data_IF_412846351837
#
_entry.id   IF_412846351837
#
_cell.length_a   1.000
_cell.length_b   1.000
_cell.length_c   1.000
_cell.angle_alpha   90.00
_cell.angle_beta   90.00
_cell.angle_gamma   90.00
#
_symmetry.space_group_name_H-M   'P 1'
#
loop_
_entity.id
_entity.type
_entity.pdbx_description
1 polymer ?
#
# COMPACT_ATOMS: atom_id res chain seq x y z
N UNK A 1 -33.45 -22.02 8.43
CA UNK A 1 -32.85 -20.73 8.80
C UNK A 1 -31.65 -20.13 8.32
N UNK A 2 -31.63 -19.02 7.36
CA UNK A 2 -30.70 -18.54 6.85
C UNK A 2 -29.88 -18.11 7.74
N UNK A 3 -28.67 -18.19 8.11
CA UNK A 3 -27.06 -17.64 8.85
C UNK A 3 -27.42 -16.67 7.99
N UNK A 4 -27.61 -15.03 9.01
CA UNK A 4 -27.45 -13.79 8.99
C UNK A 4 -25.78 -13.85 8.52
N UNK A 5 -25.09 -13.93 7.65
CA UNK A 5 -24.19 -13.80 7.16
C UNK A 5 -23.21 -12.15 7.80
N UNK A 6 -22.41 -11.94 8.94
CA UNK A 6 -22.10 -10.52 9.21
C UNK A 6 -21.38 -9.75 7.78
N UNK A 7 -21.99 -9.12 7.30
CA UNK A 7 -21.33 -8.48 6.28
C UNK A 7 -20.37 -7.39 6.21
N UNK A 8 -18.87 -7.84 6.25
CA UNK A 8 -18.13 -6.91 6.28
C UNK A 8 -18.28 -5.51 4.88
N UNK A 9 -18.02 -4.25 5.19
CA UNK A 9 -17.66 -3.25 4.26
C UNK A 9 -16.52 -2.21 4.39
N UNK A 10 -15.54 -2.23 3.49
CA UNK A 10 -14.60 -1.14 3.32
C UNK A 10 -14.73 -0.48 2.09
N UNK A 11 -14.40 0.83 2.26
CA UNK A 11 -13.93 1.94 0.89
C UNK A 11 -12.04 2.27 1.17
N UNK A 12 -12.15 2.16 0.00
CA UNK A 12 -10.55 2.15 -0.20
C UNK A 12 -10.04 3.36 -1.57
N UNK A 13 -9.73 4.65 -0.56
CA UNK A 13 -9.42 5.87 -1.17
C UNK A 13 -8.29 5.59 -2.14
N UNK A 14 -7.90 5.99 -3.30
CA UNK A 14 -6.54 6.41 -3.78
C UNK A 14 -5.66 5.54 -3.95
N UNK A 15 -6.68 3.82 -4.20
CA UNK A 15 -6.05 2.66 -4.38
C UNK A 15 -5.41 2.13 -4.87
N UNK A 16 -5.25 2.66 -5.80
CA UNK A 16 -4.77 1.69 -7.08
C UNK A 16 -3.05 1.71 -6.75
N UNK A 17 -2.49 0.24 -7.02
CA UNK A 17 -3.62 -0.44 -8.08
C UNK A 17 -3.72 -1.80 -7.46
N UNK A 18 -3.72 -1.62 -5.80
CA UNK A 18 -5.09 -2.32 -4.85
C UNK A 18 -4.41 -3.50 -3.60
N UNK A 19 -2.92 -2.40 -2.84
CA UNK A 19 -2.29 -3.68 -1.81
C UNK A 19 -3.01 -3.23 -0.78
N UNK A 20 -3.83 -2.33 -0.27
CA UNK A 20 -5.29 -2.66 1.18
C UNK A 20 -6.08 -3.87 0.74
N UNK A 21 -6.50 -3.70 -0.64
CA UNK A 21 -7.63 -4.57 -0.93
C UNK A 21 -7.08 -5.75 -1.20
N UNK A 22 -6.36 -5.95 -1.61
CA UNK A 22 -5.38 -7.55 -1.81
C UNK A 22 -4.77 -7.78 -0.58
N UNK A 23 -4.23 -7.06 0.04
CA UNK A 23 -3.87 -7.51 1.87
C UNK A 23 -4.97 -8.59 2.96
N UNK A 24 -6.18 -7.10 2.62
CA UNK A 24 -7.39 -7.11 3.25
C UNK A 24 -7.94 -8.47 2.58
N UNK A 25 -8.77 -8.95 1.62
CA UNK A 25 -8.90 -10.11 0.91
C UNK A 25 -8.06 -11.06 1.46
N UNK A 26 -6.98 -11.24 1.80
CA UNK A 26 -5.58 -12.20 2.13
C UNK A 26 -6.22 -12.61 3.18
N UNK A 27 -6.44 -11.98 4.17
CA UNK A 27 -6.79 -11.51 5.78
C UNK A 27 -7.40 -11.83 5.82
N UNK A 28 -9.04 -11.46 5.08
CA UNK A 28 -10.52 -12.17 5.74
C UNK A 28 -10.62 -13.61 5.11
N UNK A 29 -10.03 -14.14 4.27
CA UNK A 29 -9.85 -15.23 3.91
C UNK A 29 -9.70 -15.99 4.57
N UNK A 30 -8.69 -15.85 5.09
CA UNK A 30 -7.19 -16.57 6.19
C UNK A 30 -7.82 -16.71 7.83
N UNK A 31 -8.37 -15.51 7.89
CA UNK A 31 -8.64 -15.06 9.34
C UNK A 31 -10.16 -15.28 9.46
N UNK A 32 -11.29 -14.68 8.78
CA UNK A 32 -12.50 -14.31 8.90
C UNK A 32 -13.28 -15.28 7.72
N UNK A 33 -13.32 -17.06 7.88
CA UNK A 33 -13.81 -17.50 6.49
C UNK A 33 -15.86 -17.39 6.08
N UNK A 34 -16.46 -17.18 7.32
CA UNK A 34 -17.55 -16.73 6.83
C UNK A 34 -17.69 -15.38 7.11
N UNK A 35 -17.06 -14.64 6.94
CA UNK A 35 -17.35 -13.37 6.74
C UNK A 35 -17.43 -12.72 4.80
N UNK A 36 -18.63 -12.40 4.71
CA UNK A 36 -18.69 -11.82 3.58
C UNK A 36 -18.08 -10.28 3.44
N UNK A 37 -17.42 -10.35 2.42
CA UNK A 37 -16.72 -8.45 2.56
C UNK A 37 -17.33 -8.17 0.78
N UNK A 38 -17.74 -6.87 1.34
CA UNK A 38 -18.19 -6.22 0.44
C UNK A 38 -17.16 -5.11 0.38
N UNK A 39 -16.74 -4.42 -0.93
CA UNK A 39 -15.86 -3.31 -0.85
C UNK A 39 -16.08 -2.72 -2.52
N UNK A 40 -15.55 -1.48 -1.96
CA UNK A 40 -15.41 -0.31 -2.91
C UNK A 40 -14.20 0.55 -2.94
N UNK A 41 -14.08 1.13 -4.10
CA UNK A 41 -12.59 1.86 -4.06
C UNK A 41 -12.66 3.06 -5.37
N UNK A 42 -11.92 4.08 -4.89
CA UNK A 42 -11.58 5.08 -5.87
C UNK A 42 -10.03 4.95 -6.05
N UNK A 43 -9.89 5.77 -7.30
CA UNK A 43 -8.57 6.13 -7.76
C UNK A 43 -8.69 6.81 -8.89
N UNK A 44 -7.68 7.62 -9.64
CA UNK A 44 -7.73 8.11 -10.88
C UNK A 44 -7.69 6.88 -11.98
N UNK A 45 -8.61 7.24 -12.93
CA UNK A 45 -8.95 6.39 -13.64
C UNK A 45 -8.41 6.01 -14.84
N UNK A 46 -7.48 4.78 -14.68
CA UNK A 46 -6.63 5.17 -15.96
C UNK A 46 -6.78 4.86 -17.16
N UNK A 47 -8.29 4.13 -17.39
CA UNK A 47 -9.06 4.32 -18.52
C UNK A 47 -9.17 5.78 -18.91
N UNK A 48 -9.51 6.76 -18.60
CA UNK A 48 -9.87 8.00 -18.93
C UNK A 48 -9.13 8.93 -19.83
N UNK A 49 -9.10 9.16 -20.80
CA UNK A 49 -8.22 9.78 -21.52
C UNK A 49 -7.72 11.29 -20.97
N UNK A 50 -8.75 11.91 -20.14
CA UNK A 50 -8.57 13.29 -19.62
C UNK A 50 -7.46 13.50 -18.69
N UNK A 51 -6.70 12.11 -18.07
CA UNK A 51 -5.95 11.72 -16.98
C UNK A 51 -4.74 11.74 -17.38
N UNK A 52 -3.77 12.50 -16.99
CA UNK A 52 -2.54 12.34 -17.47
C UNK A 52 -1.65 11.25 -16.91
N UNK A 53 -1.52 10.13 -17.70
CA UNK A 53 -0.56 8.92 -17.57
C UNK A 53 0.11 9.09 -16.57
N UNK A 54 0.99 10.03 -16.29
CA UNK A 54 2.07 10.29 -15.16
C UNK A 54 1.68 10.10 -14.17
N UNK A 55 0.29 10.70 -13.66
CA UNK A 55 -0.82 10.85 -12.72
C UNK A 55 -1.48 9.00 -12.17
N UNK A 56 -1.42 8.60 -13.08
CA UNK A 56 -2.35 7.51 -13.03
C UNK A 56 -1.31 5.95 -12.64
N UNK A 57 -1.94 5.14 -12.17
CA UNK A 57 -1.08 3.80 -11.71
C UNK A 57 -1.27 2.81 -12.86
N UNK A 58 0.20 3.05 -13.52
CA UNK A 58 -0.06 1.72 -14.56
C UNK A 58 -0.59 0.34 -14.48
N UNK A 59 -0.30 -0.23 -12.80
CA UNK A 59 -0.97 -1.53 -13.20
C UNK A 59 -2.27 -1.63 -12.88
N UNK A 60 -3.51 -2.10 -13.46
CA UNK A 60 -4.29 -1.63 -13.60
C UNK A 60 -5.26 -2.75 -13.51
N UNK A 61 -4.57 -4.22 -13.14
CA UNK A 61 -5.16 -5.80 -13.25
C UNK A 61 -6.48 -5.85 -12.39
N UNK A 62 -6.38 -5.27 -11.00
CA UNK A 62 -7.13 -5.43 -9.91
C UNK A 62 -8.02 -4.73 -10.72
N UNK A 63 -8.17 -3.25 -10.99
CA UNK A 63 -9.27 -2.31 -11.43
C UNK A 63 -9.83 -3.00 -12.71
N UNK A 64 -9.46 -3.79 -13.93
CA UNK A 64 -9.88 -4.45 -15.04
C UNK A 64 -10.88 -5.17 -14.25
N UNK A 65 -10.47 -6.16 -13.59
CA UNK A 65 -11.06 -7.52 -12.83
C UNK A 65 -12.62 -7.43 -11.68
N UNK A 66 -12.35 -5.97 -11.43
CA UNK A 66 -13.31 -5.69 -10.63
C UNK A 66 -13.86 -4.25 -10.65
N UNK A 67 -14.18 -3.90 -12.05
CA UNK A 67 -14.41 -2.57 -12.34
C UNK A 67 -15.64 -2.21 -11.74
N UNK A 68 -16.43 -3.11 -11.49
CA UNK A 68 -17.85 -2.70 -10.51
C UNK A 68 -17.37 -2.24 -9.58
N UNK A 69 -16.69 -2.46 -8.65
CA UNK A 69 -16.42 -1.76 -7.23
C UNK A 69 -15.60 -0.62 -7.32
N UNK A 70 -15.21 0.02 -8.36
CA UNK A 70 -13.93 1.15 -8.55
C UNK A 70 -15.33 2.33 -8.77
N UNK A 71 -14.94 3.44 -8.55
CA UNK A 71 -16.12 4.69 -7.89
C UNK A 71 -15.36 5.91 -8.71
N UNK A 72 -15.24 5.88 -10.03
CA UNK A 72 -14.44 7.23 -10.81
C UNK A 72 -15.53 8.37 -10.72
N UNK A 73 -16.81 8.36 -9.79
CA UNK A 73 -17.54 9.88 -10.23
C UNK A 73 -18.16 10.07 -11.26
N UNK A 74 -18.75 11.18 -11.18
CA UNK A 74 -19.60 11.29 -12.41
C UNK A 74 -18.76 11.56 -13.28
N UNK A 75 -17.86 12.60 -13.52
CA UNK A 75 -16.76 12.82 -15.20
C UNK A 75 -15.54 11.45 -15.16
N UNK A 76 -16.05 10.45 -14.57
CA UNK A 76 -15.15 9.69 -14.75
C UNK A 76 -13.73 9.33 -14.54
N UNK A 77 -13.02 10.61 -14.34
CA UNK A 77 -11.69 10.76 -14.33
C UNK A 77 -11.44 10.11 -12.60
N UNK A 78 -12.22 9.70 -11.78
CA UNK A 78 -11.39 9.17 -10.62
C UNK A 78 -10.82 10.25 -9.63
N UNK A 79 -10.93 11.56 -9.77
CA UNK A 79 -10.27 12.59 -9.80
C UNK A 79 -10.97 12.83 -8.03
N UNK A 80 -10.24 12.32 -6.36
CA UNK A 80 -10.92 12.52 -5.67
C UNK A 80 -11.68 13.97 -5.28
N UNK A 81 -10.54 14.61 -5.44
CA UNK A 81 -10.69 16.48 -5.15
C UNK A 81 -12.03 17.21 -5.74
N UNK A 82 -12.23 16.69 -6.90
CA UNK A 82 -13.76 17.04 -7.53
C UNK A 82 -15.20 16.52 -7.15
N UNK A 83 -14.63 15.84 -6.28
CA UNK A 83 -16.64 15.01 -6.10
C UNK A 83 -17.09 16.18 -4.85
N UNK A 84 -18.04 15.90 -5.01
CA UNK A 84 -19.51 17.12 -4.63
C UNK A 84 -19.39 16.27 -3.53
N UNK A 85 -20.48 16.73 -2.49
CA UNK A 85 -21.21 16.35 -1.69
C UNK A 85 -22.04 15.47 -1.84
N UNK A 86 -22.80 15.35 -2.85
CA UNK A 86 -24.10 14.22 -3.63
C UNK A 86 -23.27 12.98 -3.48
N UNK A 87 -22.01 13.27 -4.39
CA UNK A 87 -21.47 11.56 -5.22
C UNK A 87 -20.99 11.28 -3.59
N UNK A 88 -20.24 12.04 -2.85
CA UNK A 88 -19.68 11.41 -1.40
C UNK A 88 -20.79 10.58 -0.69
N UNK A 89 -22.01 11.47 -0.67
CA UNK A 89 -23.28 10.39 0.12
C UNK A 89 -23.35 9.60 -0.66
N UNK A 90 -23.75 9.61 -1.51
CA UNK A 90 -23.98 8.06 -2.93
C UNK A 90 -23.25 7.22 -3.12
N UNK A 91 -21.80 7.06 -1.93
CA UNK A 91 -20.69 6.27 -1.56
C UNK A 91 -21.17 5.68 -0.38
N UNK A 92 -21.70 5.93 0.31
CA UNK A 92 -22.48 5.06 1.49
C UNK A 92 -22.98 4.07 1.53
N UNK A 93 -23.03 3.44 1.58
CA UNK A 93 -23.77 1.83 1.70
C UNK A 93 -24.30 1.97 2.73
N UNK A 94 -25.63 1.57 3.18
CA UNK A 94 -26.58 1.49 4.46
C UNK A 94 -25.72 2.11 5.39
N UNK A 95 -25.30 1.41 6.82
CA UNK A 95 -24.80 2.26 7.67
C UNK A 95 -23.79 2.77 8.04
N UNK A 96 -23.42 2.49 6.84
CA UNK A 96 -21.71 3.45 6.57
C UNK A 96 -20.54 2.13 6.58
N UNK A 97 -19.48 2.14 6.22
CA UNK A 97 -18.32 1.39 6.06
C UNK A 97 -17.33 0.98 7.41
N UNK A 98 -16.71 -0.10 8.04
CA UNK A 98 -16.39 -0.69 8.85
C UNK A 98 -14.83 -0.17 8.88
N UNK A 99 -14.40 -0.39 7.68
CA UNK A 99 -12.77 0.41 7.26
C UNK A 99 -13.07 1.22 6.41
N UNK A 100 -12.29 2.80 6.35
CA UNK A 100 -11.77 3.42 5.06
C UNK A 100 -10.45 3.24 5.09
N UNK A 101 -9.86 3.28 4.18
CA UNK A 101 -8.37 2.96 3.93
C UNK A 101 -8.28 4.83 2.70
N UNK A 102 -7.37 5.13 3.29
CA UNK A 102 -6.66 6.40 1.80
C UNK A 102 -5.14 6.55 2.21
N UNK A 103 -4.54 5.70 1.09
CA UNK A 103 -3.07 5.76 0.39
C UNK A 103 -3.06 6.87 -0.77
N UNK A 104 -3.34 7.65 -1.02
CA UNK A 104 -3.72 9.07 -1.83
C UNK A 104 -1.89 9.45 -1.46
N UNK A 105 -1.41 9.98 -2.48
CA UNK A 105 -0.28 10.95 -2.52
C UNK A 105 -0.52 11.81 -3.80
N UNK A 106 0.61 12.90 -4.06
CA UNK A 106 0.84 13.35 -5.07
C UNK A 106 2.51 13.54 -5.48
N UNK A 107 3.03 13.13 -6.65
CA UNK A 107 4.36 13.38 -6.44
C UNK A 107 4.80 14.72 -6.13
N UNK A 108 5.70 14.60 -5.06
CA UNK A 108 6.57 15.49 -4.68
C UNK A 108 7.95 15.54 -4.72
N UNK A 109 8.39 14.95 -6.04
CA UNK A 109 10.06 14.49 -6.40
C UNK A 109 10.73 16.00 -6.28
N UNK A 110 9.96 16.76 -7.06
CA UNK A 110 10.87 18.43 -7.43
C UNK A 110 10.88 18.88 -6.56
N UNK A 111 10.36 18.61 -5.46
CA UNK A 111 9.66 19.77 -4.21
C UNK A 111 9.39 18.64 -2.83
N UNK A 112 10.48 17.72 -1.95
CA UNK A 112 10.23 17.36 -1.12
C UNK A 112 10.01 18.03 0.26
N UNK A 113 10.78 19.17 0.15
CA UNK A 113 10.20 20.41 1.36
C UNK A 113 8.91 20.65 2.18
N UNK A 114 8.15 20.54 1.07
CA UNK A 114 6.42 21.10 0.54
C UNK A 114 5.59 19.88 0.12
N UNK A 115 5.99 18.63 0.78
CA UNK A 115 5.71 17.15 0.49
C UNK A 115 4.48 17.56 1.60
N UNK A 116 4.35 18.24 2.94
CA UNK A 116 3.01 18.45 3.63
C UNK A 116 1.98 19.48 3.30
N UNK A 117 2.26 20.34 2.37
CA UNK A 117 1.46 21.49 1.98
C UNK A 117 0.97 20.77 0.65
N UNK A 118 1.78 20.27 -0.87
CA UNK A 118 1.35 19.82 -1.69
C UNK A 118 0.19 18.89 -1.32
N UNK A 119 0.60 17.48 -0.55
CA UNK A 119 -0.42 16.18 -0.53
C UNK A 119 -1.98 16.79 0.51
N UNK A 120 -1.72 18.09 1.81
CA UNK A 120 -2.58 18.13 2.09
C UNK A 120 -3.88 18.52 1.71
N UNK A 121 -4.43 18.91 0.71
CA UNK A 121 -5.53 19.08 0.01
C UNK A 121 -6.24 17.87 -0.53
N UNK A 122 -5.57 16.42 -0.39
CA UNK A 122 -5.57 15.14 -0.98
C UNK A 122 -6.26 14.35 0.20
N UNK A 123 -5.05 14.71 1.53
CA UNK A 123 -5.30 13.83 2.42
C UNK A 123 -6.75 14.40 3.34
N UNK A 124 -6.60 15.69 3.20
CA UNK A 124 -8.04 16.27 3.46
C UNK A 124 -9.45 16.43 3.34
N UNK A 125 -9.22 15.85 1.65
CA UNK A 125 -10.58 15.09 0.63
C UNK A 125 -10.71 13.66 1.58
N UNK A 126 -9.81 12.86 1.47
CA UNK A 126 -9.76 11.51 2.28
C UNK A 126 -10.50 11.80 3.56
N UNK A 127 -9.65 12.57 4.13
CA UNK A 127 -10.68 12.67 5.65
C UNK A 127 -12.18 12.79 5.38
N UNK A 128 -12.55 14.01 4.08
CA UNK A 128 -13.87 14.26 4.81
C UNK A 128 -14.75 13.35 3.98
N UNK A 129 -14.56 12.19 3.28
CA UNK A 129 -14.84 11.30 2.62
C UNK A 129 -15.19 10.11 3.89
N UNK A 130 -14.13 9.85 4.11
CA UNK A 130 -13.72 8.93 5.21
C UNK A 130 -15.39 9.68 6.51
N UNK A 131 -15.04 10.51 6.71
CA UNK A 131 -16.05 10.93 8.15
C UNK A 131 -17.42 10.73 7.85
N UNK A 132 -17.86 11.34 6.02
CA UNK A 132 -19.00 10.70 5.63
C UNK A 132 -19.41 9.62 5.80
N UNK A 133 -18.94 8.55 5.29
CA UNK A 133 -19.18 7.45 4.78
C UNK A 133 -19.13 6.26 5.69
N UNK A 134 -17.85 6.52 7.05
CA UNK A 134 -17.77 5.52 8.08
C UNK A 134 -19.19 5.41 8.83
N UNK A 135 -19.00 3.92 9.23
CA UNK A 135 -20.31 3.77 10.72
C UNK A 135 -19.97 4.28 11.80
N UNK A 136 -20.37 4.61 12.68
CA UNK A 136 -20.04 4.20 14.25
C UNK A 136 -19.37 3.14 14.50
N UNK A 137 -18.51 3.45 15.43
CA UNK A 137 -17.51 2.58 16.06
C UNK A 137 -16.37 2.11 14.70
N UNK A 138 -16.56 2.25 13.23
CA UNK A 138 -15.53 2.22 12.01
C UNK A 138 -14.05 2.68 12.56
N UNK A 139 -13.23 2.12 11.81
CA UNK A 139 -11.68 2.45 11.74
C UNK A 139 -11.74 3.25 10.41
N UNK A 140 -10.33 4.35 10.62
CA UNK A 140 -9.82 4.93 9.34
C UNK A 140 -8.58 4.57 9.38
N UNK A 141 -8.01 4.25 8.22
CA UNK A 141 -6.00 4.50 7.61
C UNK A 141 -6.42 5.39 7.08
N UNK A 142 -5.17 6.72 7.27
CA UNK A 142 -4.19 7.50 6.71
C UNK A 142 -2.97 7.16 6.55
N UNK A 143 -2.58 7.63 5.30
CA UNK A 143 -1.47 7.73 4.60
C UNK A 143 -1.10 8.97 5.02
N UNK A 144 0.34 9.51 5.72
CA UNK A 144 0.66 11.08 6.12
C UNK A 144 1.81 10.96 5.60
N UNK A 145 2.39 11.73 5.61
CA UNK A 145 3.99 12.23 5.79
C UNK A 145 4.52 12.84 7.22
N UNK A 146 5.44 13.63 7.25
CA UNK A 146 5.76 14.83 8.23
C UNK A 146 3.86 14.84 9.06
N UNK A 147 4.20 15.62 10.01
CA UNK A 147 3.31 16.85 10.82
C UNK A 147 4.20 18.08 11.55
N UNK A 148 4.30 18.47 10.84
CA UNK A 148 5.12 19.73 11.08
C UNK A 148 4.12 20.96 10.73
N UNK A 149 3.47 21.20 9.86
CA UNK A 149 2.70 22.06 9.43
C UNK A 149 1.61 22.61 10.44
N UNK A 150 0.49 24.03 10.26
CA UNK A 150 -0.45 23.94 11.64
C UNK A 150 -1.64 23.15 10.85
N UNK A 151 -1.75 23.37 9.27
CA UNK A 151 -2.78 23.13 9.08
C UNK A 151 -3.11 21.23 9.25
N UNK A 152 -1.83 20.74 9.48
CA UNK A 152 -1.39 19.07 9.53
C UNK A 152 -1.28 18.60 10.99
N UNK A 153 -1.59 19.28 11.68
CA UNK A 153 -1.46 19.48 13.66
C UNK A 153 -2.77 19.35 14.06
N UNK A 154 -3.67 20.24 13.12
CA UNK A 154 -4.99 20.80 13.19
C UNK A 154 -5.70 19.24 12.73
N UNK A 155 -5.10 18.57 11.35
CA UNK A 155 -6.36 17.89 11.15
C UNK A 155 -6.41 16.13 11.63
N UNK A 156 -4.51 16.26 12.46
CA UNK A 156 -4.63 14.78 13.52
C UNK A 156 -5.41 15.48 15.18
N UNK A 157 -5.55 16.58 15.51
CA UNK A 157 -6.53 16.69 16.64
C UNK A 157 -7.99 16.80 16.05
N UNK A 158 -8.16 17.03 15.29
CA UNK A 158 -9.42 16.76 14.70
C UNK A 158 -10.24 15.56 14.10
N UNK A 159 -9.04 14.72 14.23
CA UNK A 159 -9.32 13.12 14.32
C UNK A 159 -9.21 12.71 15.84
N UNK A 160 -8.71 13.04 16.57
CA UNK A 160 -8.45 12.72 17.73
C UNK A 160 -9.63 13.19 18.63
N UNK A 161 -10.42 14.18 18.08
CA UNK A 161 -12.16 14.36 18.43
C UNK A 161 -12.99 13.76 18.48
N UNK A 162 -12.87 12.75 16.89
CA UNK A 162 -13.55 12.22 16.49
C UNK A 162 -13.16 10.83 16.42
N UNK A 163 -12.54 10.03 17.10
CA UNK A 163 -12.12 8.38 17.63
C UNK A 163 -11.63 8.54 18.64
N UNK A 164 -11.96 7.42 19.21
CA UNK A 164 -11.76 6.50 20.07
C UNK A 164 -10.31 6.01 21.11
N UNK A 165 -9.60 6.72 19.64
CA UNK A 165 -8.00 6.10 19.30
C UNK A 165 -7.38 6.44 17.98
N UNK A 166 -6.11 7.12 18.03
CA UNK A 166 -5.22 8.04 16.76
C UNK A 166 -3.77 7.35 17.20
N UNK A 167 -3.53 6.54 16.58
CA UNK A 167 -2.20 5.92 16.37
C UNK A 167 -1.30 6.03 15.03
N UNK A 168 0.18 6.48 15.29
CA UNK A 168 0.73 6.69 14.48
C UNK A 168 1.70 5.41 14.05
N UNK A 169 1.64 4.72 12.91
CA UNK A 169 2.53 3.54 12.67
C UNK A 169 3.39 3.73 11.34
N UNK A 170 4.97 3.36 11.43
CA UNK A 170 5.63 3.33 10.50
C UNK A 170 5.64 1.69 9.95
N UNK A 171 5.01 1.10 9.14
CA UNK A 171 5.20 -0.34 8.87
C UNK A 171 6.75 -0.77 8.35
N UNK A 172 7.17 -1.85 8.81
CA UNK A 172 8.26 -2.22 8.12
C UNK A 172 8.42 -2.37 6.72
N UNK A 173 7.43 -2.27 6.34
CA UNK A 173 7.51 -2.44 4.36
C UNK A 173 7.72 -0.91 3.85
N UNK A 174 7.78 -0.27 4.43
CA UNK A 174 7.63 1.47 4.29
C UNK A 174 9.07 1.45 4.85
N UNK A 175 9.75 2.45 3.66
CA UNK A 175 10.64 2.86 3.41
C UNK A 175 11.24 3.49 4.83
N UNK A 176 12.12 3.15 5.45
CA UNK A 176 12.99 3.80 6.50
C UNK A 176 13.21 4.91 6.88
N UNK A 177 14.18 5.36 5.55
CA UNK A 177 13.87 6.80 4.96
C UNK A 177 13.44 7.98 4.53
N UNK A 178 12.08 7.66 4.26
CA UNK A 178 10.83 8.26 3.98
C UNK A 178 10.39 9.14 5.08
N UNK A 179 9.22 9.99 4.57
CA UNK A 179 8.61 10.35 5.42
C UNK A 179 7.30 9.66 5.84
N UNK A 180 7.22 8.60 4.91
CA UNK A 180 5.77 8.07 4.72
C UNK A 180 5.47 7.32 6.25
N UNK A 181 4.35 7.82 6.91
CA UNK A 181 3.57 6.70 8.10
C UNK A 181 2.04 6.30 7.94
N UNK A 182 1.92 6.06 8.61
CA UNK A 182 0.19 6.01 8.55
C UNK A 182 -0.66 6.14 9.76
N UNK A 183 -1.58 7.42 10.18
CA UNK A 183 -2.65 7.32 10.66
C UNK A 183 -3.85 6.48 11.35
N UNK A 184 -3.57 5.24 12.31
CA UNK A 184 -4.95 4.43 12.48
C UNK A 184 -5.78 5.18 13.67
N UNK A 185 -6.99 5.31 13.16
CA UNK A 185 -8.00 5.76 13.98
C UNK A 185 -8.83 4.57 14.06
N UNK A 186 -9.26 4.57 15.08
CA UNK A 186 -10.35 3.81 15.55
C UNK A 186 -11.58 3.66 16.14
N UNK A 187 -13.26 3.07 16.19
CA UNK A 187 -13.98 3.68 17.19
C UNK A 187 -14.32 4.87 16.95
N UNK A 188 -14.73 5.34 15.34
CA UNK A 188 -15.43 6.65 14.89
C UNK A 188 -16.18 6.71 15.87
N UNK A 189 -16.80 8.01 16.40
CA UNK A 189 -17.85 8.24 17.51
C UNK A 189 -18.55 9.70 16.46
N UNK A 190 -18.70 10.01 15.61
CA UNK A 190 -19.74 10.08 14.76
C UNK A 190 -18.73 11.73 14.61
N UNK A 191 -19.75 12.64 13.76
CA UNK A 191 -19.56 13.87 13.48
C UNK A 191 -21.11 14.44 13.34
N UNK A 192 -20.97 16.07 13.64
CA UNK A 192 -22.14 16.80 13.40
C UNK A 192 -22.58 17.52 12.02
N UNK A 193 -23.29 17.71 11.62
CA UNK A 193 -23.84 17.72 10.76
C UNK A 193 -23.36 19.46 10.33
N UNK A 194 -23.29 20.29 11.14
CA UNK A 194 -22.67 21.25 11.03
C UNK A 194 -20.84 21.23 10.84
N UNK A 195 -20.00 20.58 11.64
CA UNK A 195 -19.25 20.23 11.20
C UNK A 195 -18.78 19.44 10.03
N UNK A 196 -19.88 18.58 9.80
CA UNK A 196 -19.79 18.12 7.81
C UNK A 196 -19.43 19.05 6.75
N UNK A 197 -20.44 19.77 7.34
CA UNK A 197 -21.04 20.90 6.58
C UNK A 197 -19.80 21.86 6.11
N UNK A 198 -19.18 22.21 6.96
CA UNK A 198 -18.11 23.25 7.36
C UNK A 198 -16.84 22.38 6.17
N UNK A 199 -16.89 21.11 6.29
CA UNK A 199 -16.00 20.47 5.92
C UNK A 199 -16.09 20.38 4.28
N UNK A 200 -17.12 20.04 4.12
CA UNK A 200 -17.91 20.32 2.37
C UNK A 200 -17.53 21.25 2.16
N UNK A 201 -17.67 22.69 2.68
CA UNK A 201 -17.58 23.41 2.12
C UNK A 201 -16.33 24.20 1.71
N UNK A 202 -15.58 23.58 2.58
CA UNK A 202 -13.78 23.82 1.65
C UNK A 202 -12.85 22.81 1.20
N UNK A 203 -14.00 21.69 0.67
CA UNK A 203 -13.42 20.39 -0.09
C UNK A 203 -13.40 21.09 -1.39
N UNK A 204 -11.87 20.26 -1.89
CA UNK A 204 -11.19 20.49 -2.77
C UNK A 204 -10.86 22.09 -3.44
N UNK A 205 -10.93 22.56 -1.99
CA UNK A 205 -10.44 24.46 -2.38
C UNK A 205 -9.42 24.51 -1.36
N UNK A 206 -8.69 25.62 -1.80
CA UNK A 206 -7.27 25.90 -0.53
C UNK A 206 -7.69 26.82 0.57
N UNK A 207 -9.48 26.66 0.64
CA UNK A 207 -9.65 26.73 2.17
C UNK A 207 -9.25 26.07 3.09
N UNK A 208 -9.17 24.66 2.57
CA UNK A 208 -9.10 23.11 3.51
C UNK A 208 -7.69 23.49 4.53
N UNK A 209 -7.05 24.75 4.30
CA UNK A 209 -5.83 24.82 4.67
C UNK A 209 -5.95 25.47 6.06
N UNK A 210 -6.76 26.27 5.97
CA UNK A 210 -7.53 27.34 7.75
C UNK A 210 -9.11 26.65 7.98
N UNK A 211 -9.53 25.45 7.61
CA UNK A 211 -10.79 24.82 7.79
C UNK A 211 -10.89 24.43 9.42
N UNK A 212 -9.94 23.54 9.55
CA UNK A 212 -9.83 23.33 11.11
C UNK A 212 -9.06 24.11 12.12
N UNK A 213 -9.94 23.82 13.38
CA UNK A 213 -9.70 24.92 14.45
C UNK A 213 -8.17 24.74 15.12
N UNK A 214 -7.39 25.45 15.50
CA UNK A 214 -6.29 25.30 16.58
C UNK A 214 -6.35 24.36 17.35
N UNK A 215 -5.83 23.20 17.42
CA UNK A 215 -5.89 22.91 18.87
C UNK A 215 -5.23 23.38 20.45
N UNK A 216 -5.53 22.98 21.46
CA UNK A 216 -4.93 23.42 22.49
C UNK A 216 -3.66 22.72 22.71
N UNK A 217 -2.56 23.85 23.39
CA UNK A 217 -1.41 23.48 23.65
C UNK A 217 -0.79 22.26 24.23
N UNK A 218 -1.56 21.72 24.83
CA UNK A 218 -1.86 19.98 25.18
C UNK A 218 -1.71 19.00 24.36
N UNK A 219 -2.68 19.13 23.25
CA UNK A 219 -2.33 18.55 22.20
C UNK A 219 -1.90 18.76 21.02
N UNK A 220 -1.11 20.38 20.89
CA UNK A 220 -0.14 20.45 20.14
C UNK A 220 1.21 19.48 20.53
N UNK A 221 1.55 19.71 22.02
CA UNK A 221 2.45 18.94 22.78
C UNK A 221 2.63 17.10 22.46
N UNK A 222 1.84 17.08 22.46
CA UNK A 222 1.37 15.59 22.10
C UNK A 222 1.87 15.09 20.71
N UNK A 223 1.31 15.71 19.69
CA UNK A 223 1.64 15.61 18.72
C UNK A 223 3.03 15.90 17.93
N UNK A 224 3.60 16.78 18.92
CA UNK A 224 4.76 17.04 18.30
C UNK A 224 6.16 16.07 19.20
N UNK A 225 5.54 15.97 20.08
CA UNK A 225 6.21 14.65 20.72
C UNK A 225 6.47 13.29 19.94
N UNK A 226 5.20 13.11 19.08
CA UNK A 226 4.65 12.18 18.29
C UNK A 226 5.51 11.97 17.15
N UNK A 227 5.92 13.20 16.48
CA UNK A 227 6.18 13.63 14.96
C UNK A 227 7.38 13.51 15.25
N UNK A 228 8.57 13.93 16.42
CA UNK A 228 9.92 13.93 16.85
C UNK A 228 10.17 12.54 16.90
N UNK A 229 9.38 11.68 17.59
CA UNK A 229 9.78 10.39 17.73
C UNK A 229 10.04 9.84 15.96
N UNK A 230 9.11 10.05 15.13
CA UNK A 230 9.16 9.64 13.62
C UNK A 230 10.63 9.96 13.15
N UNK A 231 10.51 11.72 13.13
CA UNK A 231 12.03 11.91 12.27
C UNK A 231 13.16 11.93 12.56
N UNK A 232 13.53 11.70 14.37
CA UNK A 232 14.36 11.17 14.59
C UNK A 232 14.96 9.68 14.25
N UNK A 233 14.41 8.72 13.77
CA UNK A 233 14.10 7.64 13.27
C UNK A 233 14.70 7.67 11.73
N UNK A 234 13.76 8.57 10.96
CA UNK A 234 14.08 9.55 9.70
C UNK A 234 15.62 9.50 9.87
N UNK A 235 15.95 10.91 10.59
CA UNK A 235 17.57 11.31 10.39
C UNK A 235 18.36 10.23 10.75
N UNK A 236 18.10 9.27 11.69
CA UNK A 236 19.16 7.98 11.60
C UNK A 236 19.31 7.07 10.52
N UNK A 237 18.01 6.80 10.13
CA UNK A 237 18.28 6.04 8.93
C UNK A 237 18.83 6.54 7.60
N UNK A 238 18.65 8.12 7.53
CA UNK A 238 19.44 8.84 6.25
C UNK A 238 20.61 9.12 6.69
N UNK A 239 21.52 9.12 8.11
CA UNK A 239 22.34 8.81 8.16
C UNK A 239 23.51 7.85 8.04
N UNK A 240 22.81 6.75 8.55
CA UNK A 240 23.32 5.71 8.15
C UNK A 240 23.07 5.23 6.74
N UNK A 241 22.20 5.78 5.89
CA UNK A 241 22.59 5.54 4.65
C UNK A 241 23.42 6.46 3.63
N UNK A 242 23.78 7.23 4.18
CA UNK A 242 24.56 8.76 3.34
C UNK A 242 25.95 8.46 4.57
N UNK A 243 26.29 7.39 5.15
CA UNK A 243 27.67 6.71 5.68
C UNK A 243 28.26 6.00 4.96
N UNK A 244 27.22 4.99 4.48
CA UNK A 244 27.24 3.96 3.98
C UNK A 244 26.99 3.46 2.15
N UNK A 245 26.72 4.73 1.86
CA UNK A 245 26.88 5.01 0.29
C UNK A 245 28.14 4.82 -0.19
N UNK A 246 28.00 3.88 -1.06
CA UNK A 246 29.58 3.31 -1.93
C UNK A 246 30.78 2.77 -1.14
N UNK A 247 30.54 2.90 0.02
CA UNK A 247 31.66 2.29 1.80
C UNK A 247 30.57 1.55 2.83
N UNK A 248 30.09 0.85 1.98
CA UNK A 248 29.42 -0.54 2.61
C UNK A 248 29.96 -1.56 3.29
N UNK A 249 31.03 -1.76 4.28
CA UNK A 249 31.15 -2.85 4.58
C UNK A 249 30.87 -4.13 4.56
N UNK A 250 31.44 -5.48 3.62
CA UNK A 250 31.04 -6.73 3.14
C UNK A 250 30.28 -7.01 4.56
N UNK A 251 30.52 -6.96 6.04
CA UNK A 251 30.00 -7.42 7.16
C UNK A 251 28.69 -6.78 7.72
N UNK A 252 28.75 -5.57 7.37
CA UNK A 252 27.30 -4.81 7.59
C UNK A 252 26.43 -5.08 6.50
N UNK A 253 27.10 -5.41 5.59
CA UNK A 253 26.01 -5.94 4.19
C UNK A 253 25.28 -7.17 4.20
N UNK A 254 25.92 -8.04 4.63
CA UNK A 254 25.26 -9.26 5.47
C UNK A 254 24.86 -9.59 6.33
N UNK A 255 24.66 -8.31 7.80
CA UNK A 255 24.01 -7.98 8.62
C UNK A 255 22.89 -7.37 8.10
N UNK A 256 22.81 -6.48 7.64
CA UNK A 256 21.18 -6.33 6.81
C UNK A 256 20.07 -7.06 6.51
N UNK A 257 21.02 -7.75 5.46
CA UNK A 257 20.55 -9.16 4.62
C UNK A 257 19.77 -9.82 5.54
N UNK A 258 20.39 -10.23 7.03
CA UNK A 258 20.03 -11.11 7.26
C UNK A 258 18.46 -10.50 8.15
N UNK A 259 18.85 -9.18 8.92
CA UNK A 259 17.50 -8.73 8.90
C UNK A 259 16.49 -8.57 8.31
N UNK A 260 17.23 -8.85 7.39
CA UNK A 260 15.44 -8.60 6.39
C UNK A 260 15.15 -9.65 6.26
N UNK A 261 15.73 -10.50 5.90
CA UNK A 261 15.33 -12.37 5.65
C UNK A 261 14.52 -12.50 6.97
N UNK A 262 15.38 -12.80 8.38
CA UNK A 262 14.94 -12.27 9.65
C UNK A 262 13.43 -11.94 9.66
N UNK A 263 12.97 -10.16 9.19
CA UNK A 263 11.60 -9.62 9.23
C UNK A 263 10.85 -10.21 8.66
N UNK A 264 11.65 -11.02 7.28
CA UNK A 264 10.59 -11.63 6.51
C UNK A 264 9.84 -12.79 6.91
N UNK A 265 10.68 -13.41 7.43
CA UNK A 265 10.35 -15.11 7.83
C UNK A 265 9.00 -14.61 9.24
N UNK A 266 9.46 -13.07 10.30
CA UNK A 266 8.66 -12.99 11.44
C UNK A 266 7.22 -12.48 10.88
N UNK A 267 7.44 -11.83 9.97
CA UNK A 267 5.88 -11.77 9.13
C UNK A 267 5.08 -12.71 8.79
N UNK A 268 5.54 -13.73 8.13
CA UNK A 268 5.00 -15.13 7.65
C UNK A 268 4.95 -15.76 9.10
N UNK A 269 5.43 -16.11 10.09
CA UNK A 269 5.09 -16.55 11.23
C UNK A 269 3.58 -15.46 11.91
N UNK A 270 4.05 -14.54 12.09
CA UNK A 270 2.91 -13.98 12.82
C UNK A 270 1.98 -13.82 12.07
N UNK A 271 1.22 -13.09 10.48
CA UNK A 271 0.50 -13.04 9.90
C UNK A 271 -0.38 -14.49 9.38
N UNK A 272 0.98 -15.60 9.68
CA UNK A 272 0.69 -17.03 8.90
C UNK A 272 0.07 -17.44 7.58
N UNK A 273 1.03 -16.58 6.81
CA UNK A 273 0.45 -16.08 5.15
C UNK A 273 0.27 -17.69 4.41
N UNK A 274 -0.36 -17.76 4.04
CA UNK A 274 -0.84 -19.37 3.09
C UNK A 274 -1.02 -18.68 1.91
N UNK A 275 -1.61 -19.61 0.64
CA UNK A 275 -2.17 -19.55 -0.16
C UNK A 275 -3.50 -19.57 -0.18
N UNK A 276 -4.32 -18.95 -1.05
CA UNK A 276 -5.50 -18.93 -0.93
C UNK A 276 -6.53 -19.50 -2.19
N UNK A 277 -7.17 -20.58 -2.62
CA UNK A 277 -7.96 -21.05 -3.24
C UNK A 277 -8.28 -20.21 -4.37
N UNK A 278 -8.34 -20.06 -5.53
CA UNK A 278 -8.20 -19.92 -6.73
C UNK A 278 -9.95 -19.02 -6.56
N UNK A 279 -10.62 -19.77 -6.04
CA UNK A 279 -12.19 -19.37 -5.91
C UNK A 279 -11.91 -18.24 -5.00
N UNK A 280 -11.77 -17.79 -4.35
CA UNK A 280 -11.40 -16.84 -2.93
C UNK A 280 -10.31 -15.38 -3.92
N UNK A 281 -9.72 -15.59 -4.74
CA UNK A 281 -8.87 -14.58 -5.40
C UNK A 281 -9.33 -13.72 -5.78
N UNK A 282 -9.26 -11.89 -5.74
CA UNK A 282 -9.73 -11.00 -6.90
C UNK A 282 -9.81 -11.29 -7.79
N UNK A 283 -8.65 -11.92 -8.72
CA UNK A 283 -7.89 -12.05 -9.69
C UNK A 283 -7.34 -13.48 -9.78
N UNK A 284 -8.02 -13.86 -11.44
CA UNK A 284 -7.95 -15.11 -11.42
C UNK A 284 -6.53 -14.88 -12.15
N UNK A 285 -5.88 -16.58 -11.66
CA UNK A 285 -4.61 -17.28 -12.13
C UNK A 285 -4.23 -17.01 -13.23
N UNK A 286 -5.10 -17.12 -14.54
CA UNK A 286 -4.46 -16.90 -15.99
C UNK A 286 -4.06 -15.31 -16.24
N UNK A 287 -2.88 -15.09 -16.02
CA UNK A 287 -2.45 -14.18 -16.92
C UNK A 287 -3.01 -13.95 -18.27
N UNK A 288 -3.83 -13.24 -18.64
CA UNK A 288 -3.82 -12.79 -20.03
C UNK A 288 -2.49 -12.00 -20.36
N UNK A 289 -1.77 -12.56 -21.61
CA UNK A 289 -1.01 -11.99 -22.18
C UNK A 289 -1.19 -10.31 -22.55
N UNK A 290 -1.16 -9.77 -21.81
CA UNK A 290 -1.86 -8.17 -22.06
C UNK A 290 -0.28 -7.34 -22.59
N UNK A 291 -0.17 -6.87 -23.78
CA UNK A 291 1.01 -6.46 -25.10
C UNK A 291 1.27 -4.93 -24.12
N UNK A 292 0.26 -4.68 -23.14
CA UNK A 292 0.32 -3.65 -22.85
C UNK A 292 1.52 -2.94 -21.79
N UNK A 293 1.59 -4.21 -20.92
CA UNK A 293 3.28 -4.33 -19.82
C UNK A 293 4.55 -4.24 -20.54
N UNK A 294 4.86 -4.14 -21.65
CA UNK A 294 5.51 -4.17 -22.89
C UNK A 294 6.04 -2.83 -22.88
N UNK A 295 4.99 -1.89 -22.89
CA UNK A 295 5.38 -0.33 -22.86
C UNK A 295 5.62 0.80 -21.64
N UNK A 296 5.54 0.01 -20.20
CA UNK A 296 5.63 0.47 -19.11
C UNK A 296 7.19 0.45 -18.97
N UNK A 297 7.80 -0.24 -19.28
CA UNK A 297 9.18 -0.74 -19.40
C UNK A 297 10.73 0.03 -19.86
N UNK A 298 9.86 0.84 -20.70
CA UNK A 298 10.72 1.85 -21.89
C UNK A 298 10.47 3.58 -21.56
N UNK A 299 11.63 3.52 -20.48
CA UNK A 299 11.73 4.91 -20.43
C UNK A 299 11.08 5.85 -21.38
N UNK A 300 11.38 6.94 -21.20
CA UNK A 300 10.97 8.33 -21.80
C UNK A 300 11.40 7.81 -23.47
N UNK A 301 10.70 8.12 -24.19
CA UNK A 301 11.13 8.29 -25.66
C UNK A 301 10.01 9.28 -26.47
N UNK A 302 10.66 9.86 -27.13
CA UNK A 302 9.71 10.65 -28.47
C UNK A 302 9.80 10.01 -29.26
N UNK A 303 8.79 9.70 -30.30
CA UNK A 303 8.43 8.92 -31.44
C UNK A 303 7.11 8.65 -31.12
N UNK A 304 6.30 7.95 -32.30
CA UNK A 304 5.03 7.53 -32.48
C UNK A 304 5.36 6.06 -32.69
N UNK A 305 4.30 5.23 -32.26
CA UNK A 305 4.03 3.69 -31.80
C UNK A 305 5.17 2.99 -33.03
N UNK A 306 5.11 3.19 -34.33
CA UNK A 306 5.89 2.44 -35.08
C UNK A 306 7.34 2.24 -34.91
N UNK A 307 7.87 3.46 -34.06
CA UNK A 307 9.63 3.86 -33.97
C UNK A 307 9.75 2.44 -33.50
N UNK A 308 9.11 2.57 -31.91
CA UNK A 308 9.61 1.66 -31.20
C UNK A 308 9.67 0.33 -31.81
N UNK A 309 8.89 -0.10 -32.72
CA UNK A 309 8.44 -1.83 -33.02
C UNK A 309 9.44 -1.99 -33.31
N UNK A 310 10.49 -0.91 -34.63
CA UNK A 310 11.59 -1.27 -35.58
C UNK A 310 12.89 -1.79 -34.77
N UNK A 311 13.10 -1.21 -33.52
CA UNK A 311 14.08 -1.42 -32.54
C UNK A 311 14.46 -2.77 -32.00
N UNK A 312 13.37 -3.36 -31.70
CA UNK A 312 13.31 -4.61 -30.80
C UNK A 312 13.66 -5.97 -31.51
N UNK A 313 14.03 -5.78 -33.08
CA UNK A 313 14.73 -6.60 -34.02
C UNK A 313 16.05 -7.29 -33.72
N UNK A 314 16.91 -6.54 -32.88
CA UNK A 314 18.04 -6.75 -33.28
C UNK A 314 18.80 -8.11 -32.30
N UNK A 315 19.24 -9.52 -32.77
CA UNK A 315 19.42 -10.14 -32.33
C UNK A 315 20.71 -10.70 -31.50
N UNK A 316 21.21 -9.09 -31.05
CA UNK A 316 22.53 -9.17 -30.49
C UNK A 316 22.44 -9.39 -29.08
N UNK A 317 21.22 -8.90 -28.22
CA UNK A 317 21.03 -8.90 -27.11
C UNK A 317 20.56 -10.20 -26.28
N UNK A 318 19.98 -10.92 -26.93
CA UNK A 318 19.77 -12.58 -26.04
C UNK A 318 21.30 -12.94 -25.62
N UNK A 319 21.99 -13.52 -26.90
CA UNK A 319 23.36 -13.80 -26.66
C UNK A 319 23.96 -13.79 -25.50
N UNK A 320 24.28 -12.25 -25.35
CA UNK A 320 25.03 -11.68 -24.24
C UNK A 320 24.30 -12.34 -22.41
N UNK A 321 23.01 -12.46 -22.03
CA UNK A 321 22.51 -12.89 -21.16
C UNK A 321 22.47 -14.34 -20.84
N UNK A 322 22.63 -15.19 -22.11
CA UNK A 322 22.87 -16.97 -21.76
C UNK A 322 23.65 -17.15 -21.10
N UNK A 323 25.22 -15.99 -21.50
CA UNK A 323 26.48 -16.51 -20.79
C UNK A 323 26.49 -15.96 -19.03
N UNK A 324 25.79 -15.12 -18.79
CA UNK A 324 25.79 -14.89 -17.03
C UNK A 324 25.29 -15.63 -16.51
N UNK A 325 24.07 -17.18 -16.90
CA UNK A 325 23.38 -17.34 -15.84
C UNK A 325 24.08 -19.27 -16.18
N UNK A 326 25.24 -18.90 -16.46
CA UNK A 326 26.28 -20.54 -16.26
C UNK A 326 26.90 -20.58 -14.90
N UNK A 327 26.94 -19.26 -14.51
CA UNK A 327 28.20 -18.97 -13.18
C UNK A 327 27.72 -18.67 -11.48
N UNK A 328 26.64 -18.97 -11.68
CA UNK A 328 25.73 -19.06 -10.44
C UNK A 328 24.90 -20.60 -9.84
N UNK A 329 24.74 -21.39 -10.42
CA UNK A 329 24.43 -22.67 -9.53
C UNK A 329 25.06 -23.59 -8.70
N UNK A 330 25.52 -23.19 -8.24
CA UNK A 330 26.71 -23.59 -7.21
C UNK A 330 26.48 -23.83 -5.89
N UNK A 331 26.09 -23.10 -4.82
CA UNK A 331 26.45 -23.37 -3.37
C UNK A 331 25.25 -22.36 -2.40
N UNK A 332 24.64 -23.25 -2.00
CA UNK A 332 23.82 -22.87 -0.42
C UNK A 332 23.29 -24.02 0.08
N UNK A 333 23.82 -24.30 0.73
CA UNK A 333 23.77 -24.88 1.88
C UNK A 333 23.07 -23.71 3.43
N UNK A 334 22.45 -24.66 4.09
CA UNK A 334 21.59 -24.02 5.38
C UNK A 334 21.53 -24.24 6.35
N UNK A 335 22.86 -23.92 7.70
CA UNK A 335 22.68 -24.43 8.92
C UNK A 335 22.06 -23.46 9.76
N UNK A 336 21.47 -23.97 10.65
CA UNK A 336 20.93 -23.42 11.79
C UNK A 336 21.71 -22.25 12.43
N UNK A 337 21.19 -20.96 13.29
CA UNK A 337 21.33 -19.93 14.29
C UNK A 337 20.39 -19.82 14.78
N UNK A 338 20.12 -20.14 16.05
CA UNK A 338 19.27 -19.53 16.93
C UNK A 338 20.07 -18.30 18.05
N UNK A 339 18.97 -17.10 18.11
CA UNK A 339 19.38 -16.16 19.05
C UNK A 339 18.00 -16.23 20.17
N UNK A 340 18.42 -16.34 21.16
CA UNK A 340 18.02 -16.06 22.59
C UNK A 340 17.47 -14.60 23.18
N UNK A 341 16.12 -14.35 23.14
CA UNK A 341 15.63 -12.94 22.97
C UNK A 341 15.11 -13.01 24.42
N UNK A 342 15.40 -12.90 25.38
CA UNK A 342 14.62 -13.10 26.61
C UNK A 342 13.57 -11.81 26.96
N UNK A 343 12.35 -11.98 27.31
CA UNK A 343 11.26 -10.78 27.54
C UNK A 343 10.96 -9.82 26.50
N UNK A 344 10.02 -10.98 25.62
CA UNK A 344 9.03 -10.33 25.38
C UNK A 344 8.15 -11.12 26.06
N UNK A 345 7.15 -10.79 26.74
CA UNK A 345 5.66 -11.46 27.44
C UNK A 345 4.87 -11.35 26.76
N UNK A 346 4.69 -12.75 26.29
CA UNK A 346 3.49 -13.12 25.28
C UNK A 346 2.86 -14.21 25.84
N UNK A 347 2.93 -14.59 27.26
CA UNK A 347 1.97 -15.69 27.49
C UNK A 347 0.86 -15.74 27.12
N UNK A 348 0.64 -16.36 26.01
CA UNK A 348 -1.06 -17.40 25.90
C UNK A 348 -0.36 -17.83 24.53
N UNK A 349 0.10 -19.14 24.78
CA UNK A 349 -0.73 -20.72 24.26
C UNK A 349 0.55 -21.68 24.07
N UNK A 350 0.42 -22.89 25.00
CA UNK A 350 1.98 -23.64 24.41
C UNK A 350 1.11 -24.96 23.79
N UNK A 351 2.23 -25.22 23.21
CA UNK A 351 2.91 -26.65 22.63
C UNK A 351 1.94 -27.82 22.77
N UNK A 352 1.38 -28.67 21.93
CA UNK A 352 1.89 -30.60 21.81
C UNK A 352 2.05 -30.98 20.33
N UNK A 353 2.50 -31.45 20.18
CA UNK A 353 2.73 -32.54 19.11
C UNK A 353 3.78 -32.74 17.90
N UNK A 354 5.17 -33.01 18.10
CA UNK A 354 6.06 -33.51 17.18
C UNK A 354 5.71 -34.32 15.94
N UNK A 355 6.02 -33.26 14.69
CA UNK A 355 7.01 -34.37 13.86
C UNK A 355 6.83 -34.19 12.53
N UNK A 356 7.77 -33.09 11.52
CA UNK A 356 7.70 -33.30 9.89
C UNK A 356 9.16 -34.28 9.66
N UNK A 357 8.90 -34.77 8.63
CA UNK A 357 9.76 -35.15 8.23
C UNK A 357 10.20 -34.30 6.83
N UNK A 358 11.14 -34.00 6.11
CA UNK A 358 11.79 -33.23 5.43
C UNK A 358 11.59 -33.75 4.10
N UNK A 359 11.37 -32.80 2.88
CA UNK A 359 11.73 -32.98 1.54
C UNK A 359 13.14 -30.86 1.55
N UNK A 360 14.11 -31.72 0.86
CA UNK A 360 15.25 -30.83 1.13
C UNK A 360 14.54 -29.37 -0.37
N UNK A 361 15.05 -27.99 0.40
CA UNK A 361 14.89 -27.00 -0.24
C UNK A 361 15.70 -26.22 -1.47
N UNK A 362 15.05 -25.21 -2.35
CA UNK A 362 16.15 -24.41 -2.52
C UNK A 362 15.64 -23.21 -2.42
N UNK A 363 16.49 -22.38 -2.12
CA UNK A 363 16.34 -20.84 -2.16
C UNK A 363 18.06 -20.35 -2.73
N UNK A 364 18.06 -19.04 -3.27
CA UNK A 364 17.69 -18.11 -2.61
C UNK A 364 16.49 -17.29 -3.51
N UNK A 365 15.83 -16.59 -3.13
CA UNK A 365 14.93 -15.84 -3.74
C UNK A 365 15.31 -14.56 -4.08
N UNK A 366 15.95 -14.23 -5.27
CA UNK A 366 16.37 -13.21 -6.04
C UNK A 366 15.52 -11.79 -6.01
N UNK A 367 14.70 -12.05 -4.43
CA UNK A 367 13.81 -10.93 -4.03
C UNK A 367 13.49 -9.92 -5.08
N UNK A 368 12.39 -8.60 -5.02
CA UNK A 368 12.37 -7.40 -4.93
C UNK A 368 11.68 -6.88 -5.64
N UNK A 369 11.51 -5.14 -5.64
CA UNK A 369 10.82 -4.94 -6.51
C UNK A 369 11.64 -3.94 -8.24
N UNK A 370 12.47 -5.21 -8.34
CA UNK A 370 14.02 -5.02 -9.09
C UNK A 370 14.00 -6.11 -10.31
N UNK A 371 12.75 -7.17 -10.56
CA UNK A 371 12.49 -8.27 -11.12
C UNK A 371 11.97 -7.61 -12.18
N UNK A 372 12.43 -7.92 -13.30
CA UNK A 372 12.11 -7.90 -14.69
C UNK A 372 11.63 -8.96 -15.89
N UNK A 373 11.19 -8.46 -16.89
CA UNK A 373 10.57 -9.89 -17.27
C UNK A 373 11.10 -11.18 -18.07
N UNK A 374 11.89 -11.43 -17.88
CA UNK A 374 12.71 -12.35 -18.52
C UNK A 374 12.42 -14.00 -17.55
N UNK A 375 11.84 -13.49 -16.26
CA UNK A 375 11.77 -15.25 -15.82
C UNK A 375 10.09 -15.33 -15.90
N UNK A 376 9.43 -14.51 -16.42
CA UNK A 376 8.00 -14.63 -17.18
C UNK A 376 8.04 -15.78 -18.24
N UNK A 377 8.85 -15.38 -18.94
CA UNK A 377 9.17 -15.90 -20.33
C UNK A 377 9.53 -17.27 -20.45
N UNK A 378 10.47 -17.55 -19.67
CA UNK A 378 11.08 -19.01 -19.26
C UNK A 378 9.98 -19.87 -18.48
N UNK A 379 9.19 -19.56 -18.53
CA UNK A 379 7.47 -19.95 -17.73
C UNK A 379 6.67 -20.38 -18.67
N UNK A 380 6.76 -19.61 -19.99
CA UNK A 380 5.73 -19.27 -21.48
C UNK A 380 6.50 -21.00 -22.10
N UNK A 381 7.56 -20.58 -22.51
CA UNK A 381 8.17 -21.57 -23.09
C UNK A 381 8.10 -22.86 -22.68
N UNK A 382 8.00 -23.42 -21.74
CA UNK A 382 7.79 -24.68 -21.14
C UNK A 382 6.27 -25.34 -21.14
N UNK A 383 5.79 -24.42 -21.20
CA UNK A 383 3.96 -24.59 -21.69
C UNK A 383 3.89 -25.22 -22.84
N UNK A 384 4.82 -24.58 -23.71
CA UNK A 384 3.87 -24.65 -25.09
C UNK A 384 5.13 -26.24 -25.56
N UNK A 385 6.11 -26.29 -24.73
CA UNK A 385 6.97 -27.86 -25.80
C UNK A 385 6.57 -29.20 -24.51
N UNK A 386 5.42 -29.25 -23.89
CA UNK A 386 4.67 -30.10 -22.85
C UNK A 386 3.75 -30.51 -23.59
N UNK A 387 3.04 -29.75 -24.51
CA UNK A 387 1.44 -30.04 -24.61
C UNK A 387 0.20 -30.00 -24.53
N UNK A 388 0.44 -28.69 -23.39
CA UNK A 388 -1.06 -28.51 -22.86
C UNK A 388 -1.15 -27.18 -22.46
#
# INVERSE_FOLDING_TARGET
MSRVIAAGRSLHLCEAPGAFISALNHFIVLRRRSLEWIWQATTLNPFCEANDPQWTVGDDRLIFYTLDRWLFGPDNSGNLLRLTEKDISAMKQGDGFHLVTADGSIDCQDDPAEQERITFPLQFCETVVALSTLRPNGCFILKKFTTCEPFSVSLIAFLMDHFSSVRFLKPASSKAGNSEIYVVCCGFLGISSNELALLHADYGTERCFDTLQKPSLSVVQQIFECSKYFIDRQLRVMKFNLATYRNCAPNLRAAIEAVKEGTSQQFLEIIRLRSISAKRRLIPRRLMPIPWMAMSQLGRREGAFIDGFKQLSSTCVLAEHEKRLARIDGRLIVENFAWQLTNFDVDCFSTAGRCTVFGRPPRPLLQSKLCSAELLKLALRQLEASGR
#
